data_IF_679907922698
#
_entry.id   IF_679907922698
#
_cell.length_a   1.000
_cell.length_b   1.000
_cell.length_c   1.000
_cell.angle_alpha   90.00
_cell.angle_beta   90.00
_cell.angle_gamma   90.00
#
_symmetry.space_group_name_H-M   'P 1'
#
loop_
_entity.id
_entity.type
_entity.pdbx_description
1 polymer ?
#
# COMPACT_ATOMS: atom_id res chain seq x y z
N UNK A 1 -21.31 2.72 -0.93
CA UNK A 1 -21.36 1.83 0.27
C UNK A 1 -20.91 1.87 1.67
N UNK A 2 -21.08 2.60 2.63
CA UNK A 2 -20.10 2.51 3.87
C UNK A 2 -20.35 1.06 4.61
N UNK A 3 -18.57 0.64 5.00
CA UNK A 3 -18.50 -0.35 5.58
C UNK A 3 -18.49 -0.79 6.64
N UNK A 4 -18.74 -1.99 7.66
CA UNK A 4 -18.99 -1.79 9.32
C UNK A 4 -20.37 -1.77 10.20
N UNK A 5 -20.59 -1.52 11.22
CA UNK A 5 -21.65 -0.99 11.77
C UNK A 5 -21.83 0.66 12.19
N UNK A 6 -22.51 1.06 12.28
CA UNK A 6 -22.75 2.86 12.68
C UNK A 6 -22.21 2.48 14.04
N UNK A 7 -21.02 3.81 14.28
CA UNK A 7 -20.94 4.31 15.72
C UNK A 7 -20.89 5.03 15.85
N UNK A 8 -21.72 6.08 16.44
CA UNK A 8 -22.20 7.35 17.16
C UNK A 8 -20.45 7.85 17.38
N UNK A 9 -20.17 9.19 16.50
CA UNK A 9 -18.31 9.55 16.48
C UNK A 9 -17.28 9.45 15.84
N UNK A 10 -17.29 8.00 14.80
CA UNK A 10 -16.56 6.91 14.09
C UNK A 10 -16.35 7.63 12.64
N UNK A 11 -15.97 7.53 11.94
CA UNK A 11 -15.69 8.21 10.39
C UNK A 11 -15.53 6.30 9.67
N UNK A 12 -16.89 6.00 8.96
CA UNK A 12 -16.79 4.94 8.46
C UNK A 12 -16.15 5.06 6.69
N UNK A 13 -15.01 3.75 6.78
CA UNK A 13 -14.85 3.67 5.34
C UNK A 13 -15.93 3.82 4.48
N UNK A 14 -15.18 4.11 3.21
CA UNK A 14 -16.30 4.37 2.01
C UNK A 14 -15.95 3.04 1.28
N UNK A 15 -16.47 1.76 0.88
CA UNK A 15 -16.46 1.65 -0.52
C UNK A 15 -16.77 1.97 -1.80
N UNK A 16 -15.82 2.39 -2.63
CA UNK A 16 -16.09 2.84 -4.08
C UNK A 16 -15.78 1.77 -4.62
N UNK A 17 -16.40 1.33 -5.92
CA UNK A 17 -16.54 0.28 -6.95
C UNK A 17 -16.51 1.25 -8.36
N UNK A 18 -15.06 0.83 -8.98
CA UNK A 18 -14.93 1.58 -10.11
C UNK A 18 -15.22 0.57 -11.46
N UNK A 19 -15.49 1.82 -12.62
CA UNK A 19 -15.52 0.53 -13.30
C UNK A 19 -14.75 -0.23 -14.32
N UNK A 20 -13.45 0.36 -14.12
CA UNK A 20 -12.37 -0.44 -14.86
C UNK A 20 -10.79 -0.69 -13.71
N UNK A 21 -10.60 -1.37 -13.71
CA UNK A 21 -8.95 -1.70 -13.10
C UNK A 21 -8.19 -0.72 -13.25
N UNK A 22 -7.71 -0.63 -14.44
CA UNK A 22 -7.04 0.47 -14.70
C UNK A 22 -6.98 1.94 -13.89
N UNK A 23 -8.09 2.02 -14.19
CA UNK A 23 -8.41 3.54 -13.31
C UNK A 23 -8.47 3.47 -11.59
N UNK A 24 -8.68 2.56 -11.37
CA UNK A 24 -8.77 1.75 -9.64
C UNK A 24 -6.81 1.81 -9.36
N UNK A 25 -6.20 0.84 -10.46
CA UNK A 25 -4.49 1.05 -10.15
C UNK A 25 -4.03 2.51 -10.61
N UNK A 26 -4.49 3.51 -11.27
CA UNK A 26 -3.99 4.57 -11.47
C UNK A 26 -4.41 5.61 -10.45
N UNK A 27 -5.24 5.42 -9.64
CA UNK A 27 -6.34 5.81 -8.25
C UNK A 27 -4.90 5.57 -6.95
N UNK A 28 -4.82 4.29 -6.66
CA UNK A 28 -4.07 3.91 -6.07
C UNK A 28 -2.48 4.03 -6.12
N UNK A 29 -2.09 4.10 -7.34
CA UNK A 29 -0.54 4.80 -7.19
C UNK A 29 -0.17 6.58 -7.47
N UNK A 30 -1.22 6.77 -7.28
CA UNK A 30 -1.90 8.44 -7.00
C UNK A 30 -1.92 8.56 -6.03
N UNK A 31 -2.80 7.89 -4.89
CA UNK A 31 -3.04 8.07 -3.62
C UNK A 31 -1.69 8.22 -2.40
N UNK A 32 -0.53 8.76 -2.85
CA UNK A 32 0.08 9.20 -1.85
C UNK A 32 0.42 10.32 -2.03
N UNK A 33 0.14 11.02 -3.18
CA UNK A 33 -0.20 12.44 -3.50
C UNK A 33 -0.96 12.99 -2.30
N UNK A 34 -2.40 12.65 -1.93
CA UNK A 34 -2.85 12.88 -0.47
C UNK A 34 -2.40 13.32 0.52
N UNK A 35 -1.22 12.98 0.53
CA UNK A 35 -0.57 13.23 2.08
C UNK A 35 0.40 15.00 1.87
N UNK A 36 0.21 15.57 0.58
CA UNK A 36 0.86 16.80 0.59
C UNK A 36 0.32 17.97 0.76
N UNK A 37 -1.00 17.20 0.14
CA UNK A 37 -2.26 18.73 0.40
C UNK A 37 -2.88 19.17 1.89
N UNK A 38 -3.05 19.97 2.48
CA UNK A 38 -3.28 20.15 4.19
C UNK A 38 -4.90 19.70 3.87
N UNK A 39 -5.78 19.96 2.98
CA UNK A 39 -7.23 19.49 2.84
C UNK A 39 -7.33 17.81 3.14
N UNK A 40 -6.13 16.84 2.19
CA UNK A 40 -6.81 15.36 2.06
C UNK A 40 -5.35 14.69 2.76
N UNK A 41 -4.88 15.32 3.89
CA UNK A 41 -3.78 14.86 4.77
C UNK A 41 -4.34 13.70 5.23
N UNK A 42 -5.10 13.76 5.66
CA UNK A 42 -6.41 12.60 6.76
C UNK A 42 -7.08 11.75 5.87
N UNK A 43 -6.96 11.75 4.95
CA UNK A 43 -7.87 10.82 3.02
C UNK A 43 -6.52 9.68 3.50
N UNK A 44 -6.75 8.41 3.47
CA UNK A 44 -6.51 7.43 3.03
C UNK A 44 -7.00 6.53 1.94
N UNK A 45 -6.63 5.95 0.86
CA UNK A 45 -7.40 5.53 0.45
C UNK A 45 -6.14 3.89 -0.06
N UNK A 46 -7.29 2.88 -0.06
CA UNK A 46 -6.43 1.23 0.33
C UNK A 46 -7.54 0.69 -1.01
N UNK A 47 -6.50 -0.39 -1.18
CA UNK A 47 -7.05 -1.73 -2.15
C UNK A 47 -7.92 -2.37 -0.63
N UNK A 48 -9.37 -2.72 -1.51
CA UNK A 48 -10.26 -3.54 -0.52
C UNK A 48 -10.02 -4.81 -0.66
N UNK A 49 -9.32 -5.36 0.25
CA UNK A 49 -8.89 -6.85 0.09
C UNK A 49 -9.36 -7.84 1.37
N UNK A 50 -9.71 -9.25 0.77
CA UNK A 50 -10.02 -9.82 2.22
C UNK A 50 -9.34 -10.19 3.38
N UNK A 51 -9.90 -10.86 3.81
CA UNK A 51 -8.90 -11.00 5.48
C UNK A 51 -7.01 -12.23 5.51
N UNK A 52 -7.67 -12.88 4.23
CA UNK A 52 -6.81 -13.91 3.73
C UNK A 52 -5.38 -13.15 3.56
N UNK A 53 -5.96 -12.54 2.35
CA UNK A 53 -5.17 -11.04 1.01
C UNK A 53 -4.21 -10.29 2.28
N UNK A 54 -4.99 -10.17 3.36
CA UNK A 54 -4.45 -8.79 3.97
C UNK A 54 -3.31 -9.69 5.15
N UNK A 55 -3.46 -10.60 5.59
CA UNK A 55 -2.74 -11.25 6.01
C UNK A 55 -1.90 -11.83 5.37
N UNK A 56 -1.79 -12.39 4.46
CA UNK A 56 -0.26 -12.45 3.29
C UNK A 56 0.38 -11.36 3.16
N UNK A 57 -0.82 -10.42 2.93
CA UNK A 57 0.31 -8.93 2.44
C UNK A 57 1.13 -8.28 3.54
N UNK A 58 0.43 -8.80 4.58
CA UNK A 58 1.33 -8.59 6.48
C UNK A 58 3.01 -9.70 6.01
N UNK A 59 2.53 -10.94 6.06
CA UNK A 59 3.55 -11.49 6.05
C UNK A 59 4.69 -10.98 4.83
N UNK A 60 4.00 -11.02 3.64
CA UNK A 60 5.21 -10.35 3.19
C UNK A 60 5.92 -9.52 3.28
N UNK A 61 5.38 -8.38 4.10
CA UNK A 61 5.61 -6.92 4.25
C UNK A 61 6.89 -6.78 5.51
N UNK A 62 6.62 -8.03 6.40
CA UNK A 62 7.02 -8.36 7.67
C UNK A 62 8.80 -8.61 7.14
N UNK A 63 8.49 -9.33 6.04
CA UNK A 63 9.45 -10.84 5.38
C UNK A 63 10.56 -9.73 4.84
N UNK A 64 10.19 -8.75 3.78
CA UNK A 64 10.37 -7.77 3.57
C UNK A 64 11.23 -7.03 4.14
N UNK A 65 10.63 -6.26 5.49
CA UNK A 65 11.10 -5.46 6.56
C UNK A 65 12.70 -5.97 6.93
N UNK A 66 12.44 -7.23 7.25
CA UNK A 66 13.39 -8.55 8.48
C UNK A 66 14.68 -8.22 7.04
N UNK A 67 14.31 -9.17 5.36
CA UNK A 67 15.78 -8.78 4.86
C UNK A 67 16.20 -7.21 4.54
N UNK A 68 15.38 -6.19 4.72
CA UNK A 68 16.09 -4.73 4.49
C UNK A 68 16.62 -4.77 5.61
N UNK A 69 16.00 -5.05 7.31
CA UNK A 69 17.24 -4.86 8.40
C UNK A 69 18.59 -5.91 8.34
N UNK A 70 18.15 -6.79 7.66
CA UNK A 70 19.46 -8.02 7.70
C UNK A 70 20.54 -7.79 6.51
N UNK A 71 20.38 -6.76 6.27
CA UNK A 71 20.80 -6.05 4.49
C UNK A 71 22.02 -5.73 5.17
N UNK A 72 23.29 -5.64 4.78
CA UNK A 72 24.62 -4.32 4.51
C UNK A 72 23.97 -3.48 3.81
N UNK A 73 24.91 -2.26 4.68
CA UNK A 73 25.11 -0.90 3.68
C UNK A 73 25.61 -1.04 2.10
N UNK A 74 26.21 -1.95 1.83
CA UNK A 74 26.95 -2.11 0.45
C UNK A 74 26.21 -2.45 -0.47
N UNK A 75 25.38 -3.26 -0.38
CA UNK A 75 24.05 -3.87 -0.99
C UNK A 75 23.65 -2.98 -1.18
N UNK A 76 23.45 -2.43 -2.69
CA UNK A 76 22.88 -1.44 -3.95
C UNK A 76 21.34 -1.90 -4.27
N UNK A 77 20.82 -2.27 -3.56
CA UNK A 77 19.38 -2.82 -3.54
C UNK A 77 18.75 -3.07 -2.59
N UNK A 78 17.29 -3.38 -2.76
CA UNK A 78 16.64 -3.46 -1.52
C UNK A 78 15.38 -4.65 -1.95
N UNK A 79 14.80 -4.74 -0.65
CA UNK A 79 13.74 -6.01 -0.95
C UNK A 79 12.51 -5.22 -0.80
N UNK A 80 11.39 -5.31 -1.64
CA UNK A 80 9.79 -4.19 -1.64
C UNK A 80 9.14 -5.87 -2.39
N UNK A 81 7.45 -5.60 -1.57
CA UNK A 81 6.61 -6.11 -2.36
C UNK A 81 5.82 -5.47 -3.13
N UNK A 82 6.07 -6.68 -4.39
CA UNK A 82 5.00 -5.99 -5.42
C UNK A 82 4.42 -7.16 -6.56
N UNK A 83 3.11 -6.92 -6.76
CA UNK A 83 2.25 -8.05 -6.62
C UNK A 83 2.32 -9.24 -5.96
N UNK A 84 1.86 -8.52 -5.11
CA UNK A 84 1.81 -9.86 -3.90
C UNK A 84 3.14 -10.68 -3.97
N UNK A 85 4.24 -10.45 -4.01
CA UNK A 85 5.43 -11.38 -4.34
C UNK A 85 6.74 -10.21 -3.94
N UNK A 86 7.42 -10.58 -3.27
CA UNK A 86 8.72 -9.79 -2.61
C UNK A 86 9.77 -10.30 -3.91
N UNK A 87 10.10 -8.97 -4.39
CA UNK A 87 11.25 -8.20 -5.51
C UNK A 87 12.31 -7.73 -5.15
N UNK A 88 13.38 -8.22 -5.29
CA UNK A 88 14.89 -7.50 -5.89
C UNK A 88 14.42 -6.11 -6.47
N UNK A 89 14.86 -5.07 -5.40
CA UNK A 89 15.08 -3.72 -6.28
C UNK A 89 16.26 -3.36 -5.98
N UNK A 90 17.21 -3.08 -7.33
CA UNK A 90 18.44 -2.43 -7.73
C UNK A 90 18.36 -1.21 -7.26
N UNK A 91 19.23 0.09 -6.94
CA UNK A 91 19.13 1.55 -7.35
C UNK A 91 19.88 1.53 -8.61
N UNK A 92 18.56 1.78 -9.67
CA UNK A 92 19.41 2.27 -11.04
C UNK A 92 20.45 3.62 -10.58
N UNK A 93 21.51 2.96 -10.83
CA UNK A 93 23.08 4.44 -11.01
C UNK A 93 22.39 5.02 -11.78
N UNK A 94 22.11 6.28 -12.14
CA UNK A 94 22.04 7.16 -12.83
C UNK A 94 23.12 8.50 -12.50
N UNK A 95 24.27 7.76 -12.23
CA UNK A 95 25.27 9.03 -12.87
C UNK A 95 24.97 9.76 -13.78
#
# INVERSE_FOLDING_TARGET
MRLGKYEKGKTRAIKIMLKSQVTAEGLLSNAWKLKDAKETKMIYVRRNMTEEDRAKMRELTTEVREKNEARSEDDKFFWKVKNEKVWKWWFNGRE
#
